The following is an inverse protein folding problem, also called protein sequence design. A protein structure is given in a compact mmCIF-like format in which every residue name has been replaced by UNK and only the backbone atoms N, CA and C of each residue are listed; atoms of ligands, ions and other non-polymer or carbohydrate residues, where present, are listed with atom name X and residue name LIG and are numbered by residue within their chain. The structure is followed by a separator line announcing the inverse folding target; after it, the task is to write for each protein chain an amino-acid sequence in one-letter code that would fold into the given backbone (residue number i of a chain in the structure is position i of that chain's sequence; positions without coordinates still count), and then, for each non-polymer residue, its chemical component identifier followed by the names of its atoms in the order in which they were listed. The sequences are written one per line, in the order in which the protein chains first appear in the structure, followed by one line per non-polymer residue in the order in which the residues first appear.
data_IF_315519871733
#
_entry.id   IF_315519871733
#
_cell.length_a   1.000
_cell.length_b   1.000
_cell.length_c   1.000
_cell.angle_alpha   90.00
_cell.angle_beta   90.00
_cell.angle_gamma   90.00
#
_symmetry.space_group_name_H-M   'P 1'
#
loop_
_entity.id
_entity.type
_entity.pdbx_description
1 polymer ?
#
# COMPACT_ATOMS: atom_id res chain seq x y z
N UNK A 1 19.08 3.98 0.39
CA UNK A 1 17.51 3.39 -0.29
C UNK A 1 17.11 4.47 -1.09
N UNK A 2 16.77 4.91 -1.98
CA UNK A 2 15.31 5.80 -2.48
C UNK A 2 14.09 5.19 -2.17
N UNK A 3 13.17 5.56 -2.04
CA UNK A 3 11.90 4.73 -2.49
C UNK A 3 10.93 5.86 -2.49
N UNK A 4 10.52 5.71 -4.02
CA UNK A 4 9.38 6.61 -4.45
C UNK A 4 8.03 5.81 -4.87
N UNK A 5 6.67 6.55 -4.76
CA UNK A 5 5.62 6.05 -5.24
C UNK A 5 5.06 7.24 -6.19
N UNK A 6 4.57 6.72 -7.37
CA UNK A 6 4.21 7.86 -8.50
C UNK A 6 2.64 7.56 -8.61
N UNK A 7 1.52 8.13 -8.14
CA UNK A 7 0.59 7.84 -8.38
C UNK A 7 0.12 8.01 -9.86
N UNK A 8 -0.34 6.98 -10.58
CA UNK A 8 -0.69 6.95 -12.26
C UNK A 8 -1.60 7.38 -12.70
N UNK A 9 -2.54 6.46 -12.11
CA UNK A 9 -4.28 6.66 -12.65
C UNK A 9 -4.72 6.78 -11.04
N UNK A 10 -6.44 7.32 -11.44
CA UNK A 10 -7.21 7.17 -10.38
C UNK A 10 -8.83 6.98 -10.97
N UNK A 11 -9.47 5.76 -10.48
CA UNK A 11 -10.53 4.88 -10.77
C UNK A 11 -11.34 5.91 -9.75
N UNK A 12 -12.65 5.10 -9.57
CA UNK A 12 -14.09 5.69 -9.00
C UNK A 12 -13.53 6.04 -7.50
N UNK A 13 -13.00 4.83 -6.88
CA UNK A 13 -12.82 4.74 -5.58
C UNK A 13 -11.59 4.39 -5.07
N UNK A 14 -10.21 4.37 -6.01
CA UNK A 14 -9.26 3.85 -5.95
C UNK A 14 -8.10 4.66 -6.76
N UNK A 15 -6.85 4.61 -6.43
CA UNK A 15 -5.53 5.18 -6.89
C UNK A 15 -4.50 4.35 -7.17
N UNK A 16 -4.37 4.17 -8.33
CA UNK A 16 -3.32 3.29 -8.81
C UNK A 16 -1.81 3.92 -8.70
N UNK A 17 -0.74 2.90 -8.29
CA UNK A 17 0.72 3.83 -7.64
C UNK A 17 1.54 3.09 -8.23
N UNK A 18 3.03 3.32 -9.01
CA UNK A 18 3.88 2.92 -9.12
C UNK A 18 4.76 2.86 -8.19
N UNK A 19 5.72 1.73 -7.36
CA UNK A 19 6.74 2.04 -6.50
C UNK A 19 7.66 1.74 -6.99
N UNK A 20 9.11 2.34 -7.23
CA UNK A 20 10.31 2.48 -7.47
C UNK A 20 10.92 2.35 -6.21
N UNK A 21 12.14 1.58 -6.66
CA UNK A 21 13.55 1.20 -5.51
C UNK A 21 14.56 1.81 -6.36
N UNK A 22 15.44 2.79 -5.44
CA UNK A 22 16.34 3.65 -6.64
C UNK A 22 16.32 3.48 -8.43
N UNK A 23 15.17 3.98 -8.96
CA UNK A 23 14.71 4.41 -9.91
C UNK A 23 14.26 3.13 -10.69
N UNK A 24 14.12 2.12 -9.98
CA UNK A 24 13.62 1.06 -10.55
C UNK A 24 12.75 0.33 -10.26
N UNK A 25 11.56 0.12 -11.18
CA UNK A 25 9.95 -0.16 -11.01
C UNK A 25 9.95 -2.10 -9.81
N UNK A 26 9.36 -1.42 -9.08
CA UNK A 26 9.62 -2.90 -8.55
C UNK A 26 7.90 -3.54 -8.44
N UNK A 27 6.91 -2.59 -7.93
CA UNK A 27 5.21 -3.13 -8.18
C UNK A 27 4.59 -2.29 -8.22
N UNK A 28 3.37 -2.22 -8.58
CA UNK A 28 2.15 -1.34 -8.25
C UNK A 28 1.45 -1.48 -6.84
N UNK A 29 1.25 -0.44 -6.83
CA UNK A 29 0.13 -0.14 -5.04
C UNK A 29 -1.39 -0.04 -5.69
N UNK A 30 -2.34 -0.36 -4.71
CA UNK A 30 -3.48 0.02 -5.00
C UNK A 30 -4.02 1.06 -3.98
N UNK A 31 -3.74 2.81 -3.83
CA UNK A 31 -4.44 3.01 -2.74
C UNK A 31 -5.96 3.39 -2.99
N UNK A 32 -6.73 4.17 -1.64
CA UNK A 32 -7.94 4.76 -1.28
C UNK A 32 -8.12 6.03 -2.46
N UNK A 33 -9.18 6.45 -2.66
CA UNK A 33 -8.71 7.89 -3.50
C UNK A 33 -8.15 9.38 -3.08
N UNK A 34 -7.46 9.79 -3.83
CA UNK A 34 -7.56 11.27 -2.93
C UNK A 34 -8.62 11.82 -2.52
N UNK A 35 -8.16 12.67 -1.55
CA UNK A 35 -9.04 13.24 -1.01
C UNK A 35 -8.59 14.66 -0.59
N UNK A 36 -9.39 15.92 -0.66
CA UNK A 36 -8.82 16.78 0.00
C UNK A 36 -9.66 16.58 1.40
N UNK A 37 -10.35 16.24 2.02
CA UNK A 37 -11.50 15.78 3.03
C UNK A 37 -11.06 14.48 3.36
N UNK A 38 -10.44 14.06 4.53
CA UNK A 38 -10.32 12.50 4.65
C UNK A 38 -11.71 11.90 5.12
N UNK A 39 -11.83 11.32 4.60
CA UNK A 39 -13.31 10.47 4.69
C UNK A 39 -12.68 8.81 5.44
N UNK A 40 -13.04 8.52 6.98
CA UNK A 40 -12.74 7.47 7.52
C UNK A 40 -12.62 6.16 6.48
N UNK A 41 -11.43 5.44 6.32
CA UNK A 41 -11.35 4.22 5.86
C UNK A 41 -11.12 4.25 4.26
N UNK A 42 -11.62 5.46 4.04
CA UNK A 42 -11.26 5.67 2.42
C UNK A 42 -10.55 6.39 1.66
N UNK A 43 -10.03 7.12 2.21
CA UNK A 43 -8.97 8.17 2.05
C UNK A 43 -7.43 8.00 1.87
N UNK A 44 -6.75 8.08 0.68
CA UNK A 44 -5.52 7.80 0.62
C UNK A 44 -4.42 9.06 1.45
N UNK A 45 -3.38 8.35 1.61
CA UNK A 45 -2.84 9.12 2.52
C UNK A 45 -1.85 10.25 1.80
N UNK A 46 -1.67 11.54 2.12
CA UNK A 46 -1.25 12.84 1.83
C UNK A 46 0.21 12.40 0.71
N UNK A 47 0.15 13.38 0.13
CA UNK A 47 1.40 13.21 -0.39
C UNK A 47 2.61 14.28 0.33
N UNK A 48 3.75 13.67 0.16
CA UNK A 48 5.01 14.55 0.70
C UNK A 48 6.11 13.28 0.70
N UNK A 49 7.04 13.80 1.95
CA UNK A 49 8.34 12.96 1.92
C UNK A 49 8.12 12.44 3.26
N UNK A 50 7.93 10.68 3.44
CA UNK A 50 7.88 10.78 4.75
C UNK A 50 8.85 9.47 4.97
N UNK A 51 9.34 8.96 6.36
CA UNK A 51 10.40 8.15 6.43
C UNK A 51 9.20 6.51 6.82
N UNK A 52 10.10 5.56 6.06
CA UNK A 52 9.88 3.89 6.40
C UNK A 52 10.50 3.67 7.06
N UNK A 53 9.99 2.69 8.19
CA UNK A 53 9.98 1.85 9.52
C UNK A 53 9.80 0.40 9.16
N UNK A 54 10.85 -0.19 10.04
CA UNK A 54 10.18 -1.92 9.88
C UNK A 54 9.17 -1.83 11.12
N UNK A 55 8.33 -3.00 11.17
CA UNK A 55 7.58 -2.59 12.22
C UNK A 55 7.46 -4.35 12.35
N UNK A 56 7.91 -4.57 13.65
CA UNK A 56 7.77 -6.20 14.37
C UNK A 56 7.55 -6.30 15.27
N UNK A 57 6.49 -5.23 15.84
CA UNK A 57 5.69 -5.31 17.46
C UNK A 57 4.30 -5.29 16.77
N UNK A 58 3.73 -4.92 16.07
CA UNK A 58 2.31 -4.36 15.95
C UNK A 58 1.78 -6.01 15.29
N UNK A 59 -0.06 -5.87 14.98
CA UNK A 59 -1.14 -6.99 14.68
C UNK A 59 -0.87 -6.94 13.49
N UNK A 60 -0.43 -6.55 12.80
CA UNK A 60 -0.58 -6.78 11.72
C UNK A 60 0.82 -7.70 11.25
N UNK A 61 2.06 -7.11 11.80
CA UNK A 61 3.10 -7.73 11.83
C UNK A 61 2.84 -9.43 12.88
N UNK A 62 2.34 -9.20 13.58
CA UNK A 62 2.21 -11.29 14.30
C UNK A 62 0.98 -12.09 13.12
N UNK A 63 0.70 -11.45 12.52
CA UNK A 63 -0.66 -12.17 11.42
C UNK A 63 0.24 -12.47 10.11
N UNK A 64 1.15 -11.80 9.72
CA UNK A 64 1.94 -11.72 8.42
C UNK A 64 3.59 -13.14 9.02
N UNK A 65 3.98 -12.87 10.20
CA UNK A 65 4.72 -13.59 10.96
C UNK A 65 4.51 -15.17 10.98
N UNK A 66 2.92 -15.38 11.51
CA UNK A 66 2.16 -16.52 11.16
C UNK A 66 1.89 -17.05 10.48
N UNK A 67 1.42 -16.63 9.35
CA UNK A 67 1.05 -17.05 7.56
C UNK A 67 2.20 -16.75 7.00
N UNK A 68 3.42 -16.58 6.74
CA UNK A 68 5.06 -16.44 6.18
C UNK A 68 6.05 -16.96 7.20
N UNK A 69 6.27 -17.18 8.36
CA UNK A 69 7.14 -17.34 9.23
C UNK A 69 8.38 -16.76 8.91
N UNK A 70 9.52 -17.57 8.72
CA UNK A 70 10.94 -16.69 8.70
C UNK A 70 11.19 -15.91 7.58
N UNK A 71 10.48 -16.09 6.79
CA UNK A 71 10.33 -15.20 5.72
C UNK A 71 10.02 -13.67 5.68
N UNK A 72 9.16 -13.56 6.76
CA UNK A 72 8.77 -12.29 7.08
C UNK A 72 9.29 -11.73 7.85
N UNK A 73 10.21 -10.54 7.48
CA UNK A 73 11.19 -10.32 8.60
C UNK A 73 10.66 -8.57 9.14
N UNK A 74 9.52 -8.27 9.41
CA UNK A 74 8.19 -7.07 9.56
C UNK A 74 7.58 -6.47 8.51
N UNK A 75 6.44 -5.71 9.09
CA UNK A 75 5.91 -4.72 8.01
C UNK A 75 6.64 -3.18 7.77
N UNK A 76 6.36 -2.88 6.73
CA UNK A 76 6.97 -1.41 6.56
C UNK A 76 6.05 -0.11 6.70
N UNK A 77 6.51 0.02 7.85
CA UNK A 77 5.22 1.16 8.02
C UNK A 77 5.51 2.45 7.60
N UNK A 78 4.89 3.47 7.19
CA UNK A 78 5.28 4.38 6.79
C UNK A 78 4.84 5.56 7.91
N UNK A 79 5.89 5.97 8.34
CA UNK A 79 5.80 6.75 9.90
C UNK A 79 5.80 8.24 9.24
N UNK A 80 4.90 9.26 10.64
CA UNK A 80 4.98 10.34 11.18
C UNK A 80 3.84 10.92 9.90
N UNK A 81 2.61 10.27 9.47
CA UNK A 81 1.74 11.04 8.67
C UNK A 81 0.78 11.97 9.35
N UNK A 82 0.20 12.85 8.99
CA UNK A 82 -0.65 13.62 9.17
C UNK A 82 -2.01 13.10 9.41
N UNK A 83 -2.89 12.55 10.14
CA UNK A 83 -3.69 12.61 10.66
C UNK A 83 -4.41 10.87 10.21
N UNK A 84 -2.90 10.23 9.96
CA UNK A 84 -3.15 8.89 10.04
C UNK A 84 -2.61 7.97 10.64
N UNK A 85 -2.50 6.86 11.43
CA UNK A 85 -1.63 5.99 11.92
C UNK A 85 -1.60 4.79 12.04
N UNK A 86 -0.59 3.87 12.22
CA UNK A 86 -0.13 2.29 11.73
C UNK A 86 -0.46 2.64 9.88
N UNK A 87 0.37 2.95 9.54
CA UNK A 87 0.19 2.93 7.50
C UNK A 87 0.99 1.90 7.50
N UNK A 88 0.50 0.87 6.72
CA UNK A 88 1.56 -0.40 6.41
C UNK A 88 1.13 -0.44 4.54
N UNK A 89 2.72 -0.86 3.99
CA UNK A 89 2.62 -1.24 2.95
C UNK A 89 2.14 -2.96 2.75
N UNK A 90 1.15 -2.98 2.31
CA UNK A 90 0.98 -4.22 2.61
C UNK A 90 -0.61 -5.10 1.72
N UNK A 91 -0.18 -6.45 1.50
CA UNK A 91 -0.79 -7.16 0.09
C UNK A 91 -2.52 -7.07 0.44
N UNK A 92 -3.16 -7.31 -1.04
CA UNK A 92 -4.70 -7.28 -1.13
C UNK A 92 -5.11 -6.93 -2.20
N UNK A 93 -6.32 -7.35 -2.58
CA UNK A 93 -6.41 -7.12 -3.79
C UNK A 93 -7.20 -6.40 -4.45
N UNK A 94 -8.25 -5.80 -3.76
CA UNK A 94 -9.42 -4.88 -4.02
C UNK A 94 -9.12 -3.97 -2.91
N UNK A 95 -9.71 -2.37 -3.03
CA UNK A 95 -9.63 -1.28 -2.23
C UNK A 95 -10.25 -1.30 -0.75
N UNK A 96 -11.01 -2.21 -0.61
CA UNK A 96 -12.10 -3.12 0.35
C UNK A 96 -11.46 -3.50 1.33
N UNK A 97 -9.75 -4.13 0.41
CA UNK A 97 -8.73 -4.65 2.05
C UNK A 97 -8.00 -3.73 2.88
N UNK A 98 -8.57 -2.22 2.54
CA UNK A 98 -7.26 -1.36 3.02
C UNK A 98 -8.33 -0.08 3.40
N UNK A 99 -7.67 0.76 4.92
CA UNK A 99 -8.15 2.07 5.47
C UNK A 99 -7.35 2.73 5.07
N UNK A 100 -6.10 3.14 4.19
CA UNK A 100 -5.39 4.10 3.91
C UNK A 100 -4.22 3.38 3.13
N UNK A 101 -3.69 1.99 3.63
CA UNK A 101 -2.77 1.61 3.84
C UNK A 101 -2.25 1.47 1.96
N UNK A 102 -1.43 1.86 1.64
CA UNK A 102 -1.26 0.98 0.30
C UNK A 102 -0.79 -0.18 -0.13
N UNK A 103 -1.75 -1.09 -1.09
CA UNK A 103 -1.73 -2.40 -1.36
C UNK A 103 -0.67 -2.98 -2.40
N UNK A 104 0.06 -3.97 -2.17
CA UNK A 104 0.66 -4.36 -3.73
C UNK A 104 0.53 -5.27 -4.39
N UNK A 105 0.67 -5.00 -5.87
CA UNK A 105 0.39 -6.14 -6.42
C UNK A 105 1.50 -5.88 -7.68
N UNK A 106 1.66 -7.28 -8.24
CA UNK A 106 2.29 -7.55 -9.38
C UNK A 106 1.84 -7.17 -10.80
N UNK A 107 1.00 -7.47 -11.06
CA UNK A 107 -0.24 -6.88 -11.95
C UNK A 107 -1.61 -6.21 -11.41
N UNK A 108 -2.47 -5.70 -12.54
CA UNK A 108 -4.09 -5.18 -12.14
C UNK A 108 -4.96 -5.51 -13.22
N UNK A 109 -6.02 -5.48 -12.73
CA UNK A 109 -6.76 -5.51 -13.63
C UNK A 109 -8.24 -4.31 -13.36
N UNK A 110 -8.43 -3.64 -14.45
CA UNK A 110 -8.90 -2.52 -14.06
C UNK A 110 -10.21 -2.22 -15.39
N UNK A 111 -11.64 -3.12 -14.31
CA UNK A 111 -12.84 -3.01 -15.10
C UNK A 111 -13.76 -2.22 -14.38
N UNK A 112 -14.92 -2.75 -13.94
CA UNK A 112 -15.61 -2.27 -12.74
C UNK A 112 -14.50 -1.17 -11.61
N UNK A 113 -13.46 -1.96 -11.12
CA UNK A 113 -12.68 -1.45 -10.00
C UNK A 113 -11.39 -1.97 -10.25
N UNK A 114 -10.54 -1.42 -9.73
CA UNK A 114 -8.98 -1.26 -10.24
C UNK A 114 -8.96 -2.91 -8.97
N UNK A 115 -8.47 -4.11 -9.30
CA UNK A 115 -8.32 -4.87 -8.83
C UNK A 115 -6.47 -4.91 -8.77
N UNK A 116 -5.82 -5.45 -7.95
CA UNK A 116 -4.54 -6.27 -8.00
C UNK A 116 -4.19 -7.87 -7.91
N UNK A 117 -2.98 -8.13 -8.49
CA UNK A 117 -2.95 -9.53 -8.55
C UNK A 117 -1.35 -9.34 -8.07
N UNK A 118 -1.39 -10.20 -6.62
CA UNK A 118 0.05 -10.50 -5.90
C UNK A 118 0.52 -11.81 -5.96
N UNK A 119 -0.05 -12.43 -7.45
CA UNK A 119 0.65 -13.54 -7.43
C UNK A 119 1.11 -13.94 -8.91
N UNK A 120 2.27 -14.87 -8.57
CA UNK A 120 3.07 -14.69 -10.07
C UNK A 120 1.98 -16.23 -11.16
N UNK A 121 1.49 -16.63 -10.40
CA UNK A 121 0.19 -17.69 -11.26
C UNK A 121 -0.87 -16.71 -12.25
N UNK A 122 -0.43 -17.47 -13.30
CA UNK A 122 -1.22 -16.72 -14.37
C UNK A 122 -2.64 -17.57 -14.42
#
# INVERSE_FOLDING_TARGET
MKTKIVRVSQGKESTLSHLYIDGIFQCFLLEDKIRQVKIKSKTAIPEGKFQLKVNTTGGMNRTYSQKYGEMHKGMIEIGDLPTFDLVYIHTGNTIEHTAGCPLVGLSYIDRKSTRLNSSHST
#
